data_IF_155039582630
#
_entry.id   IF_155039582630
#
_cell.length_a   1.000
_cell.length_b   1.000
_cell.length_c   1.000
_cell.angle_alpha   90.00
_cell.angle_beta   90.00
_cell.angle_gamma   90.00
#
_symmetry.space_group_name_H-M   'P 1'
#
loop_
_entity.id
_entity.type
_entity.pdbx_description
1 polymer ?
#
# COMPACT_ATOMS: atom_id res chain seq x y z
N UNK A 1 -10.79 7.01 -12.76
CA UNK A 1 -12.03 7.78 -11.82
C UNK A 1 -13.03 7.02 -11.63
N UNK A 2 -13.64 6.62 -12.50
CA UNK A 2 -15.01 5.44 -12.47
C UNK A 2 -14.77 4.51 -10.82
N UNK A 3 -13.57 3.83 -11.15
CA UNK A 3 -13.27 2.94 -10.16
C UNK A 3 -12.75 4.24 -8.31
N UNK A 4 -12.60 5.02 -8.70
CA UNK A 4 -12.45 5.55 -7.47
C UNK A 4 -13.68 5.84 -6.84
N UNK A 5 -14.70 6.13 -7.73
CA UNK A 5 -16.34 6.96 -7.40
C UNK A 5 -16.76 5.18 -6.71
N UNK A 6 -16.63 4.24 -7.58
CA UNK A 6 -16.96 2.67 -7.35
C UNK A 6 -16.93 2.44 -5.66
N UNK A 7 -15.36 2.77 -5.50
CA UNK A 7 -15.03 2.01 -4.18
C UNK A 7 -14.92 3.09 -3.13
N UNK A 8 -15.77 4.34 -3.19
CA UNK A 8 -16.39 5.09 -2.56
C UNK A 8 -14.83 5.62 -1.96
N UNK A 9 -13.86 5.71 -2.72
CA UNK A 9 -12.46 6.35 -2.43
C UNK A 9 -12.16 7.77 -3.08
N UNK A 10 -13.43 8.45 -3.85
CA UNK A 10 -13.46 9.81 -4.94
C UNK A 10 -15.11 10.12 -4.35
N UNK A 11 -15.46 11.36 -3.47
CA UNK A 11 -16.66 11.74 -4.13
C UNK A 11 -16.42 13.11 -4.56
N UNK A 12 -17.76 13.12 -5.39
CA UNK A 12 -18.23 14.84 -5.85
C UNK A 12 -18.52 15.74 -4.61
N UNK A 13 -17.86 16.74 -5.07
CA UNK A 13 -18.11 17.80 -4.00
C UNK A 13 -19.43 18.50 -3.92
N UNK A 14 -20.26 18.64 -2.91
CA UNK A 14 -21.54 19.02 -2.88
C UNK A 14 -21.22 20.63 -3.48
N UNK A 15 -22.68 21.38 -4.20
CA UNK A 15 -22.26 22.61 -4.12
C UNK A 15 -22.18 23.88 -3.34
N UNK A 16 -22.63 23.63 -2.29
CA UNK A 16 -22.86 24.58 -0.89
C UNK A 16 -21.08 24.21 -0.32
N UNK A 17 -20.33 23.52 -0.61
CA UNK A 17 -18.95 23.60 -0.22
C UNK A 17 -17.83 23.35 -1.22
N UNK A 18 -18.74 24.07 -2.40
CA UNK A 18 -17.64 24.45 -3.59
C UNK A 18 -16.47 25.67 -3.00
N UNK A 19 -16.71 26.62 -2.27
CA UNK A 19 -16.33 27.75 -2.23
C UNK A 19 -15.33 27.54 -0.57
N UNK A 20 -15.47 26.12 0.08
CA UNK A 20 -14.78 26.09 1.06
C UNK A 20 -12.95 26.58 0.70
N UNK A 21 -12.06 26.34 1.42
CA UNK A 21 -10.85 26.46 1.41
C UNK A 21 -10.55 25.12 1.50
N UNK A 22 -9.64 25.40 -0.06
CA UNK A 22 -9.29 23.64 -0.68
C UNK A 22 -8.49 23.75 -1.25
N UNK A 23 -7.69 23.09 -1.16
CA UNK A 23 -6.32 22.37 -2.12
C UNK A 23 -6.62 21.63 -3.05
N UNK A 24 -6.43 21.82 -4.35
CA UNK A 24 -6.74 21.14 -5.77
C UNK A 24 -5.06 20.20 -5.87
N UNK A 25 -5.17 19.22 -6.59
CA UNK A 25 -4.28 18.33 -6.63
C UNK A 25 -4.29 18.20 -8.25
N UNK A 26 -3.15 18.80 -9.04
CA UNK A 26 -2.99 17.92 -10.27
C UNK A 26 -2.96 16.84 -10.28
N UNK A 27 -3.74 16.19 -11.40
CA UNK A 27 -3.09 14.72 -11.74
C UNK A 27 -3.09 14.31 -13.02
N UNK A 28 -2.59 13.40 -13.76
CA UNK A 28 -2.55 12.84 -14.48
C UNK A 28 -2.28 11.00 -14.27
N UNK A 29 -2.81 10.03 -15.15
CA UNK A 29 -2.74 9.48 -15.78
C UNK A 29 -1.56 8.53 -16.26
N UNK A 30 -0.54 7.22 -15.80
CA UNK A 30 0.36 6.98 -15.70
C UNK A 30 0.25 5.50 -16.32
N UNK A 31 0.46 5.19 -17.74
CA UNK A 31 -0.03 4.14 -18.33
C UNK A 31 1.01 2.78 -18.03
N UNK A 32 1.25 1.94 -17.79
CA UNK A 32 2.58 0.85 -17.72
C UNK A 32 1.98 -0.27 -18.63
N UNK A 33 3.08 -0.31 -19.81
CA UNK A 33 2.12 -1.40 -20.67
C UNK A 33 3.02 -2.64 -20.35
N UNK A 34 4.09 -2.96 -19.07
CA UNK A 34 4.88 -4.13 -19.00
C UNK A 34 4.25 -5.01 -18.16
N UNK A 35 2.81 -4.74 -17.52
CA UNK A 35 1.89 -5.86 -16.43
C UNK A 35 0.78 -6.06 -17.39
N UNK A 36 0.75 -7.22 -16.83
CA UNK A 36 -0.48 -8.23 -17.72
C UNK A 36 -1.53 -7.84 -17.43
N UNK A 37 -1.98 -6.58 -16.46
CA UNK A 37 -3.02 -6.16 -16.52
C UNK A 37 -2.89 -4.58 -16.45
N UNK A 38 -3.02 -4.06 -17.89
CA UNK A 38 -2.91 -2.32 -18.46
C UNK A 38 -3.03 -1.88 -17.30
N UNK A 39 -2.71 -1.59 -15.78
CA UNK A 39 -2.80 -0.90 -15.02
C UNK A 39 -2.92 0.86 -14.99
N UNK A 40 -3.29 1.35 -15.59
CA UNK A 40 -3.02 2.47 -15.79
C UNK A 40 -3.58 2.75 -14.15
N UNK A 41 -2.57 3.75 -13.42
CA UNK A 41 -1.97 4.04 -12.30
C UNK A 41 -2.70 6.38 -12.42
N UNK A 42 -3.46 6.79 -11.02
CA UNK A 42 -3.28 8.23 -11.73
C UNK A 42 -2.21 8.94 -10.44
N UNK A 43 -1.79 9.45 -11.09
CA UNK A 43 -0.71 10.07 -9.73
C UNK A 43 -0.98 11.39 -9.57
N UNK A 44 -1.15 11.94 -8.45
CA UNK A 44 -1.59 13.35 -7.48
C UNK A 44 -0.34 13.91 -7.37
N UNK A 45 -0.09 15.15 -7.91
CA UNK A 45 1.07 16.39 -7.34
C UNK A 45 0.67 17.03 -6.05
N UNK A 46 0.94 16.65 -5.04
CA UNK A 46 0.71 17.22 -3.81
C UNK A 46 2.18 18.15 -3.62
N UNK A 47 3.13 18.29 -4.59
CA UNK A 47 4.42 18.97 -4.54
C UNK A 47 3.98 20.41 -5.74
N UNK A 48 3.28 20.29 -6.11
CA UNK A 48 2.70 21.71 -7.55
C UNK A 48 2.14 22.90 -6.27
N UNK A 49 2.84 23.75 -6.53
CA UNK A 49 3.23 24.97 -5.68
C UNK A 49 1.93 25.90 -6.32
N UNK A 50 1.05 26.30 -5.36
CA UNK A 50 -0.35 27.04 -5.76
C UNK A 50 0.39 28.75 -5.92
N UNK A 51 -0.79 29.47 -5.98
CA UNK A 51 -0.79 30.77 -5.87
C UNK A 51 0.29 31.81 -4.96
N UNK A 52 0.33 30.89 -3.54
CA UNK A 52 1.12 31.16 -2.18
C UNK A 52 2.59 31.08 -2.83
N UNK A 53 2.78 30.40 -3.92
CA UNK A 53 4.14 29.65 -3.93
C UNK A 53 4.49 28.63 -3.27
N UNK A 54 3.88 28.03 -2.15
CA UNK A 54 4.17 26.94 -1.48
C UNK A 54 2.86 25.64 -1.98
N UNK A 55 3.10 24.36 -1.61
CA UNK A 55 2.91 23.83 -2.14
C UNK A 55 2.01 22.85 -0.67
N UNK A 56 1.22 21.73 -0.81
CA UNK A 56 0.91 20.77 0.61
C UNK A 56 1.77 20.25 1.03
N UNK A 57 2.78 19.43 -0.04
CA UNK A 57 3.89 18.56 1.07
C UNK A 57 4.31 19.76 1.65
N UNK A 58 4.63 20.74 1.08
CA UNK A 58 5.56 21.75 2.25
C UNK A 58 4.66 22.11 3.87
N UNK A 59 3.46 21.90 3.36
CA UNK A 59 2.91 22.27 4.75
C UNK A 59 2.51 21.06 5.53
N UNK A 60 2.78 19.97 4.97
CA UNK A 60 2.25 18.84 5.80
C UNK A 60 3.33 18.36 6.90
N UNK A 61 2.98 18.00 7.76
CA UNK A 61 4.21 17.10 8.87
C UNK A 61 4.49 15.61 8.46
N UNK A 62 5.59 15.55 7.59
CA UNK A 62 6.12 13.84 7.76
C UNK A 62 5.86 12.68 8.51
N UNK A 63 6.26 13.28 9.60
CA UNK A 63 6.04 12.32 10.27
C UNK A 63 7.38 11.81 10.69
N UNK A 64 8.15 10.47 12.01
CA UNK A 64 9.14 10.27 11.49
C UNK A 64 8.98 8.47 10.99
N UNK A 65 10.19 8.36 10.32
CA UNK A 65 10.25 6.87 10.37
C UNK A 65 10.13 6.20 11.08
N UNK A 66 8.98 4.78 10.52
CA UNK A 66 8.64 3.78 11.78
C UNK A 66 8.98 2.60 11.51
N UNK A 67 9.72 2.38 9.85
CA UNK A 67 9.97 0.89 9.33
C UNK A 67 11.44 1.00 9.19
N UNK A 68 11.81 -0.13 10.00
CA UNK A 68 13.35 -0.66 9.53
C UNK A 68 13.72 -0.64 8.36
N UNK A 69 14.99 -0.49 8.21
CA UNK A 69 16.09 -0.44 6.81
C UNK A 69 15.23 -1.78 6.16
N UNK A 70 14.87 -1.89 4.46
CA UNK A 70 15.12 -2.85 3.95
C UNK A 70 16.07 -4.10 4.27
N UNK A 71 17.29 -3.40 4.13
CA UNK A 71 18.28 -4.73 4.27
C UNK A 71 18.52 -5.49 5.60
N UNK A 72 18.21 -4.94 6.72
CA UNK A 72 17.66 -5.51 8.12
C UNK A 72 16.63 -6.63 7.96
N UNK A 73 14.96 -6.34 6.82
CA UNK A 73 14.31 -6.98 6.67
C UNK A 73 14.43 -8.08 5.60
N UNK A 74 15.38 -8.07 4.95
CA UNK A 74 15.67 -8.92 3.97
C UNK A 74 16.62 -10.00 4.85
N UNK A 75 17.37 -9.69 5.16
CA UNK A 75 18.23 -10.43 6.29
C UNK A 75 17.70 -11.41 7.38
N UNK A 76 16.81 -10.92 7.83
CA UNK A 76 15.74 -11.72 9.13
C UNK A 76 14.49 -12.27 7.77
N UNK A 77 14.42 -12.17 6.93
CA UNK A 77 13.67 -12.48 6.22
C UNK A 77 14.31 -14.42 5.73
N UNK A 78 15.69 -13.58 5.25
CA UNK A 78 16.65 -15.02 4.64
C UNK A 78 17.36 -15.85 5.61
N UNK A 79 17.04 -15.66 6.50
CA UNK A 79 17.36 -16.69 7.67
C UNK A 79 16.09 -17.54 7.97
N UNK A 80 15.14 -17.42 7.42
CA UNK A 80 13.71 -18.39 8.10
C UNK A 80 13.97 -19.62 6.85
N UNK A 81 13.58 -21.01 7.32
CA UNK A 81 13.49 -21.88 6.11
C UNK A 81 12.59 -22.28 5.40
N UNK A 82 11.22 -21.62 5.71
CA UNK A 82 10.24 -21.82 5.01
C UNK A 82 9.47 -19.77 5.12
N UNK A 83 9.61 -19.49 3.73
CA UNK A 83 9.82 -17.93 3.56
C UNK A 83 8.54 -17.54 2.88
N UNK A 84 7.74 -16.52 3.34
CA UNK A 84 6.66 -16.06 2.54
C UNK A 84 6.84 -14.65 2.20
N UNK A 85 6.33 -14.35 1.00
CA UNK A 85 5.86 -13.08 0.70
C UNK A 85 4.65 -12.65 0.42
N UNK A 86 3.84 -11.14 0.46
CA UNK A 86 2.51 -10.95 0.12
C UNK A 86 2.57 -9.37 0.47
N UNK A 87 1.57 -8.74 -0.67
CA UNK A 87 1.61 -7.50 -0.70
C UNK A 87 0.13 -6.80 -0.25
N UNK A 88 -0.01 -5.65 0.86
CA UNK A 88 -1.73 -5.43 0.95
C UNK A 88 -2.29 -4.27 -0.77
N UNK A 89 -3.72 -5.20 -0.71
CA UNK A 89 -4.45 -4.35 -1.80
C UNK A 89 -4.60 -3.25 -2.23
N UNK A 90 -4.06 -2.22 -2.57
CA UNK A 90 -3.96 -1.24 -2.33
C UNK A 90 -3.95 0.01 -1.17
N UNK A 91 -2.88 -0.59 -0.37
CA UNK A 91 -2.54 -0.05 1.08
C UNK A 91 -3.45 1.49 1.37
N UNK A 92 -2.83 2.59 0.65
CA UNK A 92 -3.14 3.94 1.20
C UNK A 92 -4.76 4.33 1.13
N UNK A 93 -5.37 3.42 0.03
CA UNK A 93 -6.85 3.31 -0.59
C UNK A 93 -7.58 2.98 0.58
N UNK A 94 -7.25 1.85 1.82
CA UNK A 94 -7.20 1.54 2.89
C UNK A 94 -8.41 2.47 3.85
N UNK A 95 -7.38 3.51 3.79
CA UNK A 95 -7.08 4.60 5.34
C UNK A 95 -8.16 5.83 4.66
N UNK A 96 -8.64 6.04 5.91
CA UNK A 96 -9.94 7.18 5.66
C UNK A 96 -9.05 8.22 6.07
N UNK A 97 -9.26 9.58 5.59
CA UNK A 97 -8.68 10.96 5.57
C UNK A 97 -9.93 11.36 6.36
N UNK A 98 -9.66 12.11 7.64
CA UNK A 98 -10.62 12.68 8.40
C UNK A 98 -11.54 13.50 7.59
N UNK A 99 -12.63 14.06 7.95
CA UNK A 99 -13.31 14.74 7.36
C UNK A 99 -12.96 16.15 7.20
N UNK A 100 -12.44 16.97 7.98
CA UNK A 100 -11.82 18.10 8.20
C UNK A 100 -10.56 18.12 7.01
N UNK A 101 -10.23 17.49 6.69
CA UNK A 101 -8.65 17.26 5.97
C UNK A 101 -8.76 16.82 4.31
N UNK A 102 -10.13 16.23 4.41
CA UNK A 102 -10.46 15.96 2.56
C UNK A 102 -10.45 16.97 2.20
N UNK A 103 -10.76 18.28 1.93
CA UNK A 103 -10.96 19.54 1.35
C UNK A 103 -9.58 19.62 0.76
N UNK A 104 -8.22 19.43 1.47
CA UNK A 104 -6.96 19.43 1.56
C UNK A 104 -6.66 18.41 0.14
N UNK A 105 -7.04 17.57 -0.36
CA UNK A 105 -7.03 16.51 -1.17
C UNK A 105 -8.05 16.29 -2.50
N UNK A 106 -9.07 17.95 -3.06
CA UNK A 106 -9.50 17.68 -4.14
C UNK A 106 -8.87 17.95 -5.33
N UNK A 107 -9.74 17.68 -6.35
CA UNK A 107 -9.11 17.39 -8.03
C UNK A 107 -10.37 17.98 -8.90
N UNK A 108 -9.84 18.07 -9.77
CA UNK A 108 -11.08 18.77 -10.92
C UNK A 108 -11.35 17.06 -12.03
N UNK A 109 -12.37 17.18 -12.37
CA UNK A 109 -12.70 15.42 -13.63
C UNK A 109 -13.82 15.72 -14.06
N UNK A 110 -13.45 15.08 -15.29
CA UNK A 110 -15.08 15.55 -15.95
C UNK A 110 -14.54 13.95 -16.79
N UNK A 111 -15.87 13.26 -17.55
CA UNK A 111 -15.71 11.84 -18.23
C UNK A 111 -15.07 11.94 -19.56
N UNK A 112 -16.28 13.73 -20.16
CA UNK A 112 -15.49 13.74 -21.68
C UNK A 112 -15.59 14.94 -22.04
N UNK A 113 -15.15 15.35 -22.84
CA UNK A 113 -14.41 16.62 -23.30
C UNK A 113 -15.91 17.80 -23.36
N UNK A 114 -17.29 17.26 -23.28
CA UNK A 114 -18.67 17.56 -23.72
C UNK A 114 -19.26 17.89 -22.22
N UNK A 115 -18.40 17.13 -21.51
CA UNK A 115 -19.13 17.54 -19.91
C UNK A 115 -18.46 18.76 -19.33
N UNK A 116 -19.57 19.66 -18.44
CA UNK A 116 -18.38 20.13 -17.50
C UNK A 116 -17.66 19.83 -16.59
N UNK A 117 -16.44 20.42 -16.62
CA UNK A 117 -15.53 20.13 -14.97
C UNK A 117 -16.45 20.10 -14.02
N UNK A 118 -16.03 19.15 -12.83
CA UNK A 118 -16.74 18.90 -11.67
C UNK A 118 -15.55 19.05 -10.64
N UNK A 119 -16.07 19.40 -9.50
CA UNK A 119 -14.71 19.11 -8.54
C UNK A 119 -15.03 18.22 -7.56
N UNK A 120 -14.24 17.26 -6.93
CA UNK A 120 -14.44 15.80 -6.57
C UNK A 120 -13.21 16.06 -5.26
N UNK A 121 -13.47 14.80 -4.39
CA UNK A 121 -12.74 15.15 -2.94
C UNK A 121 -11.78 13.70 -2.66
N UNK A 122 -10.85 13.15 -2.76
CA UNK A 122 -10.01 11.87 -2.06
C UNK A 122 -10.31 11.84 -0.93
N UNK A 123 -11.26 10.63 -0.46
CA UNK A 123 -11.69 9.96 0.74
C UNK A 123 -10.52 9.77 1.55
N UNK A 124 -9.66 9.01 0.86
CA UNK A 124 -8.83 8.26 1.54
C UNK A 124 -6.84 8.54 1.64
N UNK A 125 -6.21 8.05 2.00
CA UNK A 125 -4.88 8.55 2.04
C UNK A 125 -4.16 8.78 0.44
N UNK A 126 -3.70 9.53 -0.22
CA UNK A 126 -3.46 9.84 -1.10
C UNK A 126 -1.66 9.91 -1.52
N UNK A 127 -1.56 8.44 -2.49
CA UNK A 127 0.38 8.37 -2.61
C UNK A 127 0.60 9.84 -3.65
N UNK A 128 1.41 10.57 -3.40
CA UNK A 128 2.42 11.25 -3.45
C UNK A 128 2.38 12.97 -2.18
N UNK A 129 1.30 12.45 -1.43
CA UNK A 129 1.63 13.38 -0.04
C UNK A 129 2.68 12.80 0.61
N UNK A 130 3.24 14.35 1.74
CA UNK A 130 4.34 14.12 2.22
C UNK A 130 3.94 13.09 3.38
N UNK A 131 3.17 13.34 4.00
CA UNK A 131 2.77 12.35 5.45
C UNK A 131 1.93 10.90 4.98
N UNK A 132 2.00 10.48 3.64
CA UNK A 132 1.21 9.36 3.16
C UNK A 132 1.94 8.30 3.68
N UNK A 133 3.23 8.05 3.65
CA UNK A 133 3.99 6.89 4.01
C UNK A 133 4.04 6.80 6.06
N UNK A 134 3.96 7.76 6.44
CA UNK A 134 3.93 7.54 7.81
C UNK A 134 2.64 7.07 8.24
N UNK A 135 1.35 7.91 7.47
CA UNK A 135 0.02 7.71 8.08
C UNK A 135 -0.36 6.18 7.55
N UNK A 136 0.19 5.47 6.78
CA UNK A 136 -0.16 4.29 5.99
C UNK A 136 0.63 3.29 7.14
N UNK A 137 1.99 3.15 7.63
CA UNK A 137 2.69 1.95 8.50
C UNK A 137 1.79 2.12 9.84
N UNK A 138 1.88 3.79 10.24
CA UNK A 138 1.53 3.88 11.86
C UNK A 138 -0.22 3.22 11.59
N UNK A 139 -1.22 3.16 10.96
CA UNK A 139 -2.37 2.47 10.79
C UNK A 139 -1.89 0.94 10.81
N UNK A 140 -0.96 0.59 9.96
CA UNK A 140 -0.62 -0.60 10.41
C UNK A 140 -0.53 -1.21 11.46
N UNK A 141 0.63 -0.60 11.98
CA UNK A 141 1.02 -0.32 13.75
C UNK A 141 0.30 -0.52 14.57
N UNK A 142 -1.15 0.27 14.45
CA UNK A 142 -2.56 0.52 15.36
C UNK A 142 -2.97 -1.10 15.38
N UNK A 143 -3.09 -1.29 13.98
CA UNK A 143 -4.16 -2.34 13.77
C UNK A 143 -3.53 -3.53 14.20
N UNK A 144 -2.33 -3.57 14.65
CA UNK A 144 -1.32 -4.75 15.70
C UNK A 144 -1.53 -4.37 16.78
N UNK A 145 -1.68 -3.34 17.02
CA UNK A 145 -1.62 -3.09 18.64
C UNK A 145 -3.55 -3.20 18.97
N UNK A 146 -4.26 -2.61 18.02
CA UNK A 146 -5.61 -2.92 18.86
C UNK A 146 -6.47 -4.82 18.49
N UNK A 147 -5.77 -5.15 17.66
CA UNK A 147 -6.41 -6.27 17.22
C UNK A 147 -5.24 -7.88 17.51
N UNK A 148 -4.35 -7.49 17.66
CA UNK A 148 -2.97 -8.10 18.01
C UNK A 148 -2.88 -9.02 18.98
N UNK A 149 -4.01 -8.65 20.01
CA UNK A 149 -3.20 -8.84 21.83
C UNK A 149 -2.88 -10.57 21.43
N UNK A 150 -3.65 -11.29 21.21
CA UNK A 150 -4.06 -13.38 20.94
C UNK A 150 -3.37 -13.48 20.37
N UNK A 151 -2.62 -12.88 18.97
CA UNK A 151 -1.46 -13.01 18.26
C UNK A 151 -0.11 -12.27 18.17
N UNK A 152 0.72 -12.64 19.43
CA UNK A 152 1.50 -11.36 19.25
C UNK A 152 2.64 -11.34 18.72
N UNK A 153 2.78 -13.04 17.82
CA UNK A 153 4.08 -12.67 16.76
C UNK A 153 3.78 -12.77 15.70
N UNK A 154 1.81 -12.32 15.37
CA UNK A 154 1.16 -12.09 14.03
C UNK A 154 1.58 -10.29 14.37
N UNK A 155 1.19 -10.01 15.20
CA UNK A 155 1.41 -8.40 16.16
C UNK A 155 2.88 -7.72 15.84
N UNK A 156 3.70 -8.69 16.56
CA UNK A 156 5.06 -8.34 15.84
C UNK A 156 5.45 -8.23 14.39
N UNK A 157 4.90 -9.60 13.41
CA UNK A 157 5.40 -9.08 12.27
C UNK A 157 5.04 -8.28 11.47
N UNK A 158 3.52 -8.19 11.59
CA UNK A 158 3.01 -6.62 11.68
C UNK A 158 3.58 -5.37 11.37
N UNK A 159 4.34 -5.22 12.46
CA UNK A 159 5.13 -4.26 12.86
C UNK A 159 6.64 -4.12 12.08
N UNK A 160 6.99 -5.13 12.34
CA UNK A 160 8.15 -5.47 11.98
C UNK A 160 9.02 -5.89 10.35
N UNK A 161 8.25 -6.56 9.94
CA UNK A 161 8.38 -7.51 8.11
C UNK A 161 7.64 -6.51 7.30
N UNK A 162 6.91 -5.31 7.50
CA UNK A 162 6.22 -5.12 6.09
C UNK A 162 7.66 -3.48 6.19
N UNK A 163 8.17 -3.62 4.74
CA UNK A 163 8.28 -2.52 3.90
C UNK A 163 7.17 -1.87 3.25
N UNK A 164 6.65 -1.04 3.49
CA UNK A 164 5.30 -0.55 2.86
C UNK A 164 4.17 -1.47 2.69
N UNK A 165 3.96 -1.03 1.78
CA UNK A 165 2.80 -2.43 1.13
C UNK A 165 3.17 -3.94 1.16
N UNK A 166 4.36 -4.06 1.40
CA UNK A 166 5.22 -5.47 0.49
C UNK A 166 5.49 -6.12 2.45
N UNK A 167 4.74 -7.57 2.65
CA UNK A 167 4.99 -8.59 3.62
C UNK A 167 6.81 -9.30 2.96
N UNK A 168 7.67 -9.37 3.90
CA UNK A 168 8.37 -10.41 3.89
C UNK A 168 8.69 -10.92 5.41
N UNK A 169 8.41 -12.35 5.23
CA UNK A 169 8.47 -13.28 6.42
C UNK A 169 8.12 -14.79 6.21
N UNK A 170 8.38 -15.41 7.70
CA UNK A 170 9.21 -16.86 7.21
C UNK A 170 9.00 -17.49 8.74
N UNK A 171 9.25 -18.57 8.87
CA UNK A 171 9.50 -19.16 10.29
C UNK A 171 10.07 -20.77 9.74
N UNK A 172 10.51 -21.45 10.70
CA UNK A 172 11.79 -23.02 10.71
C UNK A 172 11.08 -23.93 10.28
N UNK A 173 9.53 -24.07 10.64
CA UNK A 173 8.80 -24.74 10.49
C UNK A 173 7.45 -24.63 9.63
N UNK A 174 6.75 -25.30 8.68
CA UNK A 174 5.81 -25.19 7.66
C UNK A 174 4.20 -24.97 8.30
N UNK A 175 4.12 -25.49 9.57
CA UNK A 175 3.25 -25.74 10.25
C UNK A 175 2.70 -23.89 11.12
N UNK A 176 4.46 -23.22 11.52
CA UNK A 176 4.38 -22.12 11.97
C UNK A 176 4.10 -20.69 11.17
N UNK A 177 5.07 -21.15 10.07
CA UNK A 177 4.69 -20.43 8.79
C UNK A 177 3.09 -20.57 8.34
N UNK A 178 2.71 -21.13 7.78
CA UNK A 178 1.34 -21.25 8.04
C UNK A 178 0.22 -20.27 8.58
N UNK A 179 0.62 -20.86 10.02
CA UNK A 179 -0.18 -20.33 11.40
C UNK A 179 -0.27 -18.92 11.49
N UNK A 180 0.86 -18.66 11.32
CA UNK A 180 1.40 -17.08 11.36
C UNK A 180 0.95 -16.23 10.15
N UNK A 181 0.80 -16.62 8.71
CA UNK A 181 0.29 -15.77 7.87
C UNK A 181 -0.86 -15.54 8.07
N UNK A 182 -1.60 -16.92 8.45
CA UNK A 182 -3.01 -16.38 8.41
C UNK A 182 -3.37 -15.87 9.88
N UNK A 183 -3.28 -15.73 10.48
CA UNK A 183 -2.99 -15.09 11.97
C UNK A 183 -2.84 -13.21 11.38
N UNK A 184 -1.81 -13.21 10.85
CA UNK A 184 -1.44 -11.75 10.10
C UNK A 184 -3.29 -11.51 9.14
N UNK A 185 -2.73 -12.00 8.63
CA UNK A 185 -4.32 -12.07 7.46
C UNK A 185 -5.31 -11.48 8.00
N UNK A 186 -5.55 -12.41 9.18
CA UNK A 186 -6.92 -12.38 10.04
C UNK A 186 -7.08 -10.79 11.26
N UNK A 187 -5.45 -10.53 11.27
CA UNK A 187 -5.47 -9.14 12.26
C UNK A 187 -5.51 -7.97 11.08
N UNK A 188 -5.26 -8.02 10.09
CA UNK A 188 -5.12 -6.93 9.02
C UNK A 188 -6.56 -6.48 8.44
N UNK A 189 -7.40 -7.82 8.22
CA UNK A 189 -8.71 -8.17 7.58
C UNK A 189 -9.94 -7.20 8.46
N UNK A 190 -9.59 -7.22 10.34
CA UNK A 190 -10.08 -6.15 10.53
C UNK A 190 -9.92 -4.87 10.76
N UNK A 191 -8.68 -4.51 10.10
CA UNK A 191 -8.73 -3.21 9.74
C UNK A 191 -8.52 -3.08 8.59
N UNK A 192 -9.11 -4.08 7.84
CA UNK A 192 -9.67 -3.44 6.28
C UNK A 192 -9.02 -3.43 5.65
N UNK A 193 -7.18 -4.13 6.00
CA UNK A 193 -6.22 -4.42 4.82
C UNK A 193 -6.91 -5.97 4.22
N UNK A 194 -6.30 -6.38 3.08
CA UNK A 194 -6.44 -7.43 2.41
C UNK A 194 -4.93 -7.52 1.75
N UNK A 195 -4.77 -8.66 2.14
CA UNK A 195 -3.56 -9.72 1.72
C UNK A 195 -3.77 -10.06 0.04
N UNK A 196 -2.52 -9.83 -0.45
CA UNK A 196 -2.82 -10.44 -2.24
C UNK A 196 -1.33 -10.87 -2.35
N UNK A 197 -1.39 -11.66 -3.73
CA UNK A 197 -0.27 -12.15 -4.56
C UNK A 197 0.90 -12.88 -3.32
N UNK A 198 0.13 -13.71 -2.61
CA UNK A 198 0.99 -14.84 -1.92
C UNK A 198 2.04 -15.96 -2.47
N UNK A 199 3.08 -15.90 -2.06
CA UNK A 199 4.37 -16.27 -2.55
C UNK A 199 5.38 -17.13 -1.62
N UNK A 200 5.68 -18.07 -1.80
CA UNK A 200 6.64 -18.50 -0.31
C UNK A 200 7.95 -20.03 -1.38
N UNK A 201 8.71 -20.03 -0.79
CA UNK A 201 9.32 -21.24 -1.38
C UNK A 201 9.19 -22.44 -0.73
N UNK A 202 8.32 -22.60 -0.40
CA UNK A 202 7.39 -23.99 0.00
C UNK A 202 5.92 -24.24 -0.26
N UNK A 203 6.19 -25.13 -1.57
CA UNK A 203 4.41 -25.39 -2.14
C UNK A 203 3.57 -25.62 -1.59
N UNK A 204 3.52 -26.22 -0.03
CA UNK A 204 2.39 -26.75 0.55
C UNK A 204 2.09 -25.89 1.55
N UNK A 205 2.66 -24.79 1.50
CA UNK A 205 2.45 -23.72 2.08
C UNK A 205 1.30 -22.94 1.23
N UNK A 206 1.90 -22.61 -0.18
CA UNK A 206 0.85 -21.94 -0.75
C UNK A 206 -0.16 -22.82 -1.48
N UNK A 207 -0.20 -23.87 -0.97
CA UNK A 207 -2.19 -24.87 -1.23
C UNK A 207 -2.59 -24.92 -0.25
N UNK A 208 -2.76 -23.79 0.94
CA UNK A 208 -3.16 -23.77 2.18
C UNK A 208 -3.89 -22.32 1.72
N UNK A 209 -3.61 -21.60 0.76
CA UNK A 209 -4.31 -20.05 0.22
C UNK A 209 -4.95 -20.36 -1.28
N UNK A 210 -6.33 -19.26 -1.41
CA UNK A 210 -6.98 -19.54 -2.64
C UNK A 210 -5.85 -19.16 -3.38
N UNK A 211 -6.40 -20.06 -4.49
CA UNK A 211 -5.74 -19.21 -5.97
C UNK A 211 -5.68 -17.87 -5.96
N UNK A 212 -6.65 -17.44 -5.48
CA UNK A 212 -6.91 -15.86 -6.19
C UNK A 212 -5.61 -14.95 -5.15
N UNK A 213 -5.82 -15.60 -4.03
CA UNK A 213 -4.73 -14.73 -3.10
C UNK A 213 -3.34 -14.73 -3.34
N UNK A 214 -2.70 -16.25 -4.19
CA UNK A 214 -1.50 -16.06 -4.53
C UNK A 214 -1.13 -15.30 -5.64
N UNK A 215 0.02 -15.30 -5.78
CA UNK A 215 0.83 -14.71 -6.79
C UNK A 215 0.87 -15.80 -8.22
N UNK A 216 0.47 -15.15 -9.25
CA UNK A 216 0.94 -16.19 -10.79
C UNK A 216 2.46 -15.76 -11.33
N UNK A 217 3.00 -15.04 -10.33
CA UNK A 217 4.72 -15.01 -11.12
C UNK A 217 5.24 -15.89 -9.96
N UNK A 218 6.47 -16.59 -10.46
CA UNK A 218 6.92 -17.57 -10.20
C UNK A 218 8.56 -16.38 -9.21
N UNK A 219 8.63 -15.54 -10.04
CA UNK A 219 9.87 -14.16 -9.65
C UNK A 219 8.99 -13.08 -8.71
N UNK A 220 9.99 -12.73 -7.72
CA UNK A 220 9.71 -11.51 -6.96
C UNK A 220 10.93 -10.93 -7.06
N UNK A 221 10.31 -9.73 -7.77
CA UNK A 221 11.51 -8.57 -8.34
C UNK A 221 11.48 -7.82 -6.82
N UNK A 222 12.71 -7.63 -6.03
CA UNK A 222 13.01 -7.20 -4.72
C UNK A 222 13.47 -5.97 -5.18
N UNK A 223 12.45 -4.49 -5.26
CA UNK A 223 13.65 -2.95 -5.40
C UNK A 223 13.51 -2.41 -4.54
N UNK A 224 15.04 -2.58 -4.54
CA UNK A 224 15.97 -1.73 -3.19
C UNK A 224 16.11 -0.41 -4.20
N UNK A 225 15.70 0.41 -3.23
CA UNK A 225 15.62 2.68 -3.14
C UNK A 225 16.10 2.58 -4.75
N UNK A 226 14.70 2.64 -5.71
CA UNK A 226 14.55 3.59 -6.53
C UNK A 226 15.27 3.63 -7.86
N UNK A 227 16.36 2.70 -7.62
CA UNK A 227 17.48 2.65 -8.16
C UNK A 227 17.19 1.42 -9.72
N UNK A 228 17.85 2.14 -11.16
CA UNK A 228 17.13 1.42 -11.88
C UNK A 228 18.28 0.45 -12.03
N UNK A 229 18.14 -0.67 -11.91
CA UNK A 229 18.53 -2.01 -12.23
C UNK A 229 19.92 -1.74 -11.87
N UNK A 230 20.53 -2.06 -10.28
CA UNK A 230 21.57 -1.99 -9.34
C UNK A 230 21.72 -2.92 -8.60
N UNK A 231 20.68 -3.71 -8.18
CA UNK A 231 20.80 -4.93 -6.70
C UNK A 231 19.72 -5.95 -7.84
N UNK A 232 18.93 -5.95 -8.71
CA UNK A 232 18.49 -6.99 -9.45
C UNK A 232 18.15 -8.58 -8.53
N UNK A 233 17.57 -7.71 -7.32
CA UNK A 233 17.54 -9.18 -6.88
C UNK A 233 16.20 -10.42 -6.83
N UNK A 234 16.39 -11.56 -7.90
CA UNK A 234 15.43 -12.38 -8.59
C UNK A 234 15.48 -13.39 -7.09
N UNK A 235 14.52 -13.42 -6.84
CA UNK A 235 14.20 -14.71 -5.70
C UNK A 235 13.17 -16.15 -6.67
N UNK A 236 14.17 -17.36 -7.08
CA UNK A 236 14.16 -18.15 -7.33
C UNK A 236 13.34 -19.36 -6.27
N UNK A 237 11.68 -19.19 -6.43
CA UNK A 237 10.86 -20.52 -5.56
C UNK A 237 11.62 -21.69 -5.50
N UNK A 238 12.34 -21.87 -6.43
CA UNK A 238 12.52 -23.55 -6.65
C UNK A 238 14.22 -23.88 -6.26
N UNK A 239 14.72 -22.79 -6.46
CA UNK A 239 16.91 -22.95 -6.63
C UNK A 239 17.25 -22.11 -5.50
N UNK A 240 16.38 -21.32 -4.49
CA UNK A 240 16.78 -20.40 -3.19
C UNK A 240 16.62 -21.10 -2.19
N UNK A 241 16.92 -22.54 -2.39
CA UNK A 241 16.80 -23.66 -0.93
C UNK A 241 18.35 -24.26 -0.89
N UNK A 242 19.50 -23.56 -0.91
CA UNK A 242 20.95 -24.35 -0.53
C UNK A 242 21.78 -23.64 0.39
#
# INVERSE_FOLDING_TARGET
MQEYIELNHLERVPENEINNPAVYLPHHAVVRQDKETSKVRTVFNASQKGNSNISLNEELLVGPQLQDDMRSLIMRWRMKRVCFVADIQKMYRQILVSKEDRDLQRILWRNCKIQPVQDYRLLRVTFGTASAPYLAVRTLHQVAEDEGRDYSDAARIIKEDFYMDDLMSGKDTLQDAIKVAKEIGFILQKGGFTLQKCCSNNAEFLKQFEPSERSSQVHLDIKIDGTIRALGLQWDMGKDLE
#
